data_IF_843847621643
#
_entry.id   IF_843847621643
#
_cell.length_a   1.000
_cell.length_b   1.000
_cell.length_c   1.000
_cell.angle_alpha   90.00
_cell.angle_beta   90.00
_cell.angle_gamma   90.00
#
_symmetry.space_group_name_H-M   'P 1'
#
loop_
_entity.id
_entity.type
_entity.pdbx_description
1 polymer ?
#
# COMPACT_ATOMS: atom_id res chain seq x y z
N UNK A 1 68.75 23.90 -23.71
CA UNK A 1 68.25 23.21 -24.89
C UNK A 1 68.83 22.10 -24.30
N UNK A 2 68.00 21.05 -24.42
CA UNK A 2 67.49 19.62 -24.29
C UNK A 2 66.36 19.31 -23.48
N UNK A 3 65.15 18.90 -24.56
CA UNK A 3 63.87 18.00 -24.60
C UNK A 3 63.96 17.10 -24.28
N UNK A 4 62.67 16.43 -23.54
CA UNK A 4 62.40 15.42 -23.39
C UNK A 4 61.12 14.74 -22.99
N UNK A 5 59.85 14.80 -23.14
CA UNK A 5 58.41 14.76 -22.26
C UNK A 5 58.60 12.66 -21.89
N UNK A 6 58.23 12.90 -20.68
CA UNK A 6 57.37 11.80 -20.11
C UNK A 6 56.06 11.95 -18.82
N UNK A 7 54.93 11.54 -19.70
CA UNK A 7 53.05 10.87 -19.15
C UNK A 7 53.14 10.68 -17.66
N UNK A 8 51.87 11.71 -17.39
CA UNK A 8 50.45 11.58 -16.90
C UNK A 8 50.87 9.85 -16.07
N UNK A 9 50.55 10.45 -14.65
CA UNK A 9 49.91 9.52 -13.49
C UNK A 9 48.96 10.39 -12.78
N UNK A 10 47.42 10.57 -13.36
CA UNK A 10 46.58 11.69 -12.33
C UNK A 10 45.86 10.40 -11.49
N UNK A 11 46.20 10.58 -10.32
CA UNK A 11 45.95 9.47 -9.62
C UNK A 11 44.50 9.89 -8.63
N UNK A 12 43.68 9.56 -9.50
CA UNK A 12 42.19 9.92 -9.15
C UNK A 12 42.05 8.83 -7.77
N UNK A 13 42.35 9.36 -6.44
CA UNK A 13 41.68 8.52 -5.05
C UNK A 13 40.76 9.32 -4.59
N UNK A 14 39.73 9.13 -5.41
CA UNK A 14 38.31 9.33 -4.77
C UNK A 14 37.58 8.37 -4.75
N UNK A 15 37.58 7.30 -4.45
CA UNK A 15 37.10 6.23 -4.04
C UNK A 15 36.17 6.18 -3.43
N UNK A 16 35.19 7.27 -3.35
CA UNK A 16 33.53 7.55 -2.60
C UNK A 16 32.74 5.90 -2.75
N UNK A 17 32.73 5.73 -1.44
CA UNK A 17 32.46 4.62 -1.77
C UNK A 17 30.35 4.81 -1.61
N UNK A 18 29.76 5.11 -2.73
CA UNK A 18 28.29 4.99 -2.72
C UNK A 18 27.45 4.24 -1.98
N UNK A 19 27.67 4.28 -0.68
CA UNK A 19 26.61 3.60 -0.48
C UNK A 19 25.04 4.07 -0.70
N UNK A 20 24.80 3.44 -1.75
CA UNK A 20 23.40 3.57 -2.64
C UNK A 20 22.16 2.81 -1.85
N UNK A 21 22.23 3.87 -0.76
CA UNK A 21 20.66 2.89 -0.13
C UNK A 21 19.73 2.55 -1.01
N UNK A 22 19.85 1.89 -1.74
CA UNK A 22 18.45 1.22 -2.20
C UNK A 22 17.51 0.83 -1.63
N UNK A 23 16.69 2.39 -2.00
CA UNK A 23 15.24 2.21 -1.47
C UNK A 23 14.85 0.89 -1.68
N UNK A 24 14.21 0.10 -0.51
CA UNK A 24 13.97 -1.46 -0.38
C UNK A 24 12.80 -0.93 -1.35
N UNK A 25 12.24 -1.26 -2.54
CA UNK A 25 10.95 -0.72 -3.02
C UNK A 25 10.29 -1.65 -3.08
N UNK A 26 8.97 -1.81 -2.74
CA UNK A 26 8.40 -3.28 -2.68
C UNK A 26 7.90 -3.61 -4.86
N UNK A 27 7.99 -4.97 -4.81
CA UNK A 27 8.17 -5.52 -5.63
C UNK A 27 7.04 -5.95 -6.38
N UNK A 28 6.55 -5.56 -7.72
CA UNK A 28 5.51 -6.00 -8.38
C UNK A 28 5.65 -8.02 -8.42
N UNK A 29 4.52 -8.07 -8.58
CA UNK A 29 3.62 -9.27 -8.74
C UNK A 29 3.17 -10.22 -7.90
N UNK A 30 2.90 -11.02 -7.22
CA UNK A 30 2.18 -11.92 -6.59
C UNK A 30 2.51 -11.83 -5.06
N UNK A 31 1.67 -11.23 -4.51
CA UNK A 31 1.37 -10.91 -2.87
C UNK A 31 0.58 -11.83 -2.17
N UNK A 32 0.67 -12.56 -0.94
CA UNK A 32 -0.20 -12.68 -0.20
C UNK A 32 -0.82 -11.78 0.79
N UNK A 33 -1.92 -11.29 1.31
CA UNK A 33 -1.95 -10.51 2.02
C UNK A 33 -3.26 -11.12 3.37
N UNK A 34 -2.80 -10.67 4.56
CA UNK A 34 -4.02 -10.97 5.82
C UNK A 34 -4.22 -9.51 6.06
N UNK A 35 -5.50 -9.95 6.39
CA UNK A 35 -6.07 -8.75 6.89
C UNK A 35 -7.07 -8.84 7.79
N UNK A 36 -6.83 -8.49 8.90
CA UNK A 36 -7.57 -8.50 10.25
C UNK A 36 -8.42 -7.24 10.33
N UNK A 37 -10.11 -7.53 10.13
CA UNK A 37 -10.82 -5.81 10.33
C UNK A 37 -11.29 -6.19 11.56
N UNK A 38 -11.37 -5.28 12.65
CA UNK A 38 -12.57 -4.60 14.06
C UNK A 38 -13.25 -3.60 13.44
N UNK A 39 -14.44 -4.29 14.00
CA UNK A 39 -15.54 -3.21 13.98
C UNK A 39 -15.86 -2.28 15.66
N UNK A 40 -15.20 -1.49 15.31
CA UNK A 40 -15.59 -0.60 16.85
C UNK A 40 -16.70 -0.23 16.91
N UNK A 41 -17.49 0.32 15.50
CA UNK A 41 -19.08 0.56 15.50
C UNK A 41 -19.77 -0.56 14.64
N UNK A 42 -20.18 -1.74 14.82
CA UNK A 42 -21.07 -2.17 13.87
C UNK A 42 -22.57 -1.76 13.57
N UNK A 43 -23.26 -1.64 12.47
CA UNK A 43 -24.33 -1.22 11.97
C UNK A 43 -25.21 -2.32 12.16
N UNK A 44 -24.70 -3.52 12.69
CA UNK A 44 -25.35 -4.79 12.71
C UNK A 44 -25.65 -5.37 13.93
N UNK A 45 -26.97 -5.85 14.47
CA UNK A 45 -27.49 -6.38 15.73
C UNK A 45 -26.21 -7.16 15.96
N UNK A 46 -25.48 -7.23 17.36
CA UNK A 46 -25.06 -8.16 18.38
C UNK A 46 -23.33 -8.04 17.71
N UNK A 47 -22.72 -7.41 16.68
CA UNK A 47 -21.61 -6.23 16.64
C UNK A 47 -20.81 -6.91 15.37
N UNK A 48 -21.60 -8.24 14.87
CA UNK A 48 -21.16 -9.01 13.82
C UNK A 48 -21.80 -8.03 12.55
N UNK A 49 -20.45 -8.02 11.91
CA UNK A 49 -20.58 -7.15 10.53
C UNK A 49 -19.87 -8.09 9.49
N UNK A 50 -20.50 -8.02 7.92
CA UNK A 50 -20.11 -8.63 7.00
C UNK A 50 -18.23 -7.80 6.72
N UNK A 51 -17.40 -9.11 6.40
CA UNK A 51 -16.39 -8.58 6.53
C UNK A 51 -15.47 -8.16 7.65
N UNK A 52 -16.01 -8.29 8.86
CA UNK A 52 -16.01 -8.52 10.16
C UNK A 52 -14.58 -10.08 10.53
N UNK A 53 -13.52 -9.95 10.93
CA UNK A 53 -12.37 -11.04 11.26
C UNK A 53 -11.31 -11.22 10.28
N UNK A 54 -10.48 -12.10 10.46
CA UNK A 54 -9.26 -12.56 9.26
C UNK A 54 -9.41 -13.27 8.59
N UNK A 55 -8.78 -12.39 7.18
CA UNK A 55 -8.84 -12.96 5.90
C UNK A 55 -7.50 -12.67 5.50
N UNK A 56 -7.11 -14.20 4.30
CA UNK A 56 -5.62 -14.33 3.73
C UNK A 56 -6.69 -14.22 2.30
N UNK A 57 -6.19 -13.27 1.44
CA UNK A 57 -5.98 -13.34 -0.14
C UNK A 57 -4.82 -13.08 -0.66
N UNK A 58 -5.17 -13.36 -1.87
CA UNK A 58 -3.62 -13.30 -3.32
C UNK A 58 -3.95 -11.92 -3.76
N UNK A 59 -3.29 -11.68 -3.60
CA UNK A 59 -3.34 -9.54 -5.15
C UNK A 59 -1.85 -9.90 -5.77
N UNK A 60 -2.32 -10.00 -7.11
CA UNK A 60 -1.38 -8.87 -8.22
C UNK A 60 -1.15 -7.97 -8.12
N UNK A 61 0.23 -7.65 -7.57
CA UNK A 61 0.45 -5.90 -7.71
C UNK A 61 1.28 -5.52 -8.65
N UNK A 62 0.72 -4.33 -9.36
CA UNK A 62 1.29 -3.80 -10.44
C UNK A 62 2.47 -2.64 -10.35
N UNK A 63 3.28 -2.98 -11.64
CA UNK A 63 4.62 -1.77 -11.53
C UNK A 63 3.62 -0.31 -11.35
N UNK A 64 2.86 -0.16 -12.00
CA UNK A 64 2.04 0.86 -12.05
C UNK A 64 0.90 1.39 -10.63
N UNK A 65 0.40 0.60 -10.38
CA UNK A 65 0.15 0.64 -8.95
C UNK A 65 1.28 0.95 -7.37
N UNK A 66 2.30 0.39 -7.70
CA UNK A 66 3.21 1.09 -6.88
C UNK A 66 4.05 2.49 -7.07
N UNK A 67 4.00 2.67 -8.45
CA UNK A 67 4.09 3.64 -9.00
C UNK A 67 3.15 4.76 -8.16
N UNK A 68 2.04 4.99 -8.66
CA UNK A 68 0.46 5.37 -8.00
C UNK A 68 0.26 5.21 -6.64
N UNK A 69 0.48 4.31 -5.92
CA UNK A 69 -0.28 4.48 -4.77
C UNK A 69 0.95 4.69 -3.64
N UNK A 70 2.33 3.64 -3.95
CA UNK A 70 3.23 3.25 -2.98
C UNK A 70 3.03 2.29 -2.52
N UNK A 71 1.86 1.73 -2.12
CA UNK A 71 1.23 0.49 -1.47
C UNK A 71 0.17 -0.26 -2.46
N UNK A 72 0.06 -1.10 -1.84
CA UNK A 72 -1.29 -2.09 -1.71
C UNK A 72 -2.33 -1.17 -1.11
N UNK A 73 -3.57 -0.86 -1.70
CA UNK A 73 -4.15 -0.02 -1.35
C UNK A 73 -6.11 -0.84 -1.58
N UNK A 74 -6.84 -0.28 -0.75
CA UNK A 74 -7.74 -1.16 -0.41
C UNK A 74 -8.94 -0.91 -1.75
N UNK A 75 -9.35 -1.89 -2.32
CA UNK A 75 -10.53 -1.09 -3.61
C UNK A 75 -11.84 -1.59 -3.12
N UNK A 76 -12.71 -0.53 -2.35
CA UNK A 76 -13.58 -0.79 -2.33
C UNK A 76 -14.64 0.21 -2.89
N UNK A 77 -15.93 -0.72 -3.03
CA UNK A 77 -16.71 0.40 -4.54
C UNK A 77 -17.08 1.58 -3.84
N UNK A 78 -16.66 2.70 -4.48
CA UNK A 78 -17.95 4.18 -4.09
C UNK A 78 -16.78 4.50 -3.00
N UNK A 79 -15.68 3.71 -2.50
CA UNK A 79 -14.02 4.93 -1.83
C UNK A 79 -13.28 5.34 -3.05
N UNK A 80 -12.54 6.35 -2.86
CA UNK A 80 -11.51 6.69 -3.36
C UNK A 80 -10.07 7.26 -2.87
N UNK A 81 -9.06 6.78 -3.11
CA UNK A 81 -7.84 7.04 -2.68
C UNK A 81 -7.29 8.35 -2.80
N UNK A 82 -7.04 9.46 -1.95
CA UNK A 82 -6.50 11.20 -2.01
C UNK A 82 -5.59 10.97 -1.09
N UNK A 83 -4.75 12.29 -1.43
CA UNK A 83 -3.85 13.02 -0.18
C UNK A 83 -2.94 11.81 0.09
N UNK A 84 -2.58 11.34 -1.27
CA UNK A 84 -1.49 10.36 -1.29
C UNK A 84 0.14 10.71 -1.13
N UNK A 85 0.70 10.48 0.36
CA UNK A 85 1.80 10.98 0.63
C UNK A 85 2.90 9.52 0.46
N UNK A 86 3.91 9.60 -0.56
CA UNK A 86 4.86 8.57 -0.67
C UNK A 86 6.34 8.82 0.60
N UNK A 87 6.58 7.92 0.83
CA UNK A 87 7.66 7.97 2.00
C UNK A 87 8.64 7.25 2.09
N UNK A 88 9.84 7.35 1.91
CA UNK A 88 11.15 6.12 1.31
C UNK A 88 10.74 4.79 1.70
N UNK A 89 9.52 4.08 2.59
CA UNK A 89 9.46 2.66 3.30
C UNK A 89 7.87 2.46 3.11
N UNK A 90 7.65 3.29 2.78
CA UNK A 90 5.93 3.22 2.88
C UNK A 90 4.89 4.20 1.99
N UNK A 91 3.83 4.81 2.40
CA UNK A 91 2.80 5.62 2.09
C UNK A 91 1.52 6.03 3.33
N UNK A 92 1.07 7.05 3.27
CA UNK A 92 -0.07 7.71 4.04
C UNK A 92 -0.99 8.08 2.88
N UNK A 93 -2.08 7.78 2.82
CA UNK A 93 -3.62 8.31 2.50
C UNK A 93 -4.46 8.82 2.98
N UNK A 94 -5.74 9.36 2.30
CA UNK A 94 -6.75 9.39 3.08
C UNK A 94 -7.77 8.58 2.06
N UNK A 95 -8.96 7.49 2.71
CA UNK A 95 -9.84 7.22 2.05
C UNK A 95 -10.95 7.51 1.93
N UNK A 96 -11.85 8.12 1.22
CA UNK A 96 -12.80 9.28 1.05
C UNK A 96 -14.13 7.89 0.41
N UNK A 97 -15.12 7.51 1.31
CA UNK A 97 -16.25 6.59 0.80
C UNK A 97 -17.60 7.76 0.45
N UNK A 98 -18.47 7.35 -0.98
CA UNK A 98 -19.92 8.00 -0.89
C UNK A 98 -20.30 7.33 -1.93
N UNK A 99 -22.13 7.48 -1.75
CA UNK A 99 -23.07 6.66 -1.53
C UNK A 99 -23.74 5.79 -1.17
N UNK A 100 -23.65 4.42 -1.30
CA UNK A 100 -24.49 3.75 0.40
C UNK A 100 -23.62 3.45 1.55
N UNK A 101 -21.69 3.51 1.43
CA UNK A 101 -21.13 4.36 2.42
C UNK A 101 -20.57 5.11 2.10
N UNK A 102 -20.44 6.40 3.02
CA UNK A 102 -20.81 7.40 3.25
C UNK A 102 -19.39 7.64 4.65
N UNK A 103 -18.28 8.21 4.37
CA UNK A 103 -16.90 8.13 5.50
C UNK A 103 -15.51 8.78 4.75
N UNK A 104 -14.82 8.86 5.82
CA UNK A 104 -13.29 9.17 5.55
C UNK A 104 -12.62 7.69 6.74
N UNK A 105 -11.45 7.66 5.93
CA UNK A 105 -10.30 6.58 6.60
C UNK A 105 -9.35 7.20 6.20
N UNK A 106 -8.01 6.78 7.56
CA UNK A 106 -6.67 7.04 7.19
C UNK A 106 -6.25 5.71 6.52
N UNK A 107 -4.82 5.94 5.95
CA UNK A 107 -4.33 4.33 5.42
C UNK A 107 -2.71 4.87 6.06
N UNK A 108 -2.12 4.51 6.37
CA UNK A 108 -0.51 4.12 6.40
C UNK A 108 -0.90 2.41 6.19
N UNK A 109 0.91 2.60 5.55
CA UNK A 109 1.42 1.20 4.86
C UNK A 109 3.06 1.47 4.57
N UNK A 110 3.71 0.45 5.84
CA UNK A 110 4.98 0.71 5.86
C UNK A 110 5.54 -0.58 5.06
N UNK A 111 6.81 -0.48 4.16
CA UNK A 111 7.03 -1.77 4.16
C UNK A 111 8.64 -1.89 4.94
N UNK A 112 8.32 -3.29 5.24
CA UNK A 112 9.88 -3.76 5.66
C UNK A 112 11.07 -3.47 5.18
N UNK A 113 10.77 -4.59 4.05
CA UNK A 113 11.59 -4.65 2.94
C UNK A 113 11.10 -4.79 1.48
N UNK A 114 11.98 -5.36 0.60
CA UNK A 114 11.26 -5.12 -0.96
C UNK A 114 10.04 -6.54 -1.00
N UNK A 115 9.80 -7.61 0.40
CA UNK A 115 9.04 -8.60 0.32
C UNK A 115 8.10 -8.76 1.70
N UNK A 116 8.26 -7.48 2.62
CA UNK A 116 7.20 -7.61 3.34
C UNK A 116 6.82 -6.60 3.85
N UNK A 117 5.40 -6.06 3.90
CA UNK A 117 4.79 -4.44 4.41
C UNK A 117 3.74 -5.14 5.20
N UNK A 118 3.24 -4.06 6.11
CA UNK A 118 2.45 -4.38 6.96
C UNK A 118 1.71 -2.88 6.76
N UNK A 119 0.06 -2.65 6.75
CA UNK A 119 -0.95 -1.64 6.77
C UNK A 119 -1.91 -1.47 7.76
N UNK A 120 -2.29 -0.46 7.59
CA UNK A 120 -3.37 -0.32 8.96
C UNK A 120 -4.83 0.97 7.87
N UNK A 121 -5.64 0.54 7.75
CA UNK A 121 -7.09 1.37 7.61
C UNK A 121 -7.92 1.73 9.09
N UNK A 122 -8.01 2.53 9.24
CA UNK A 122 -9.18 3.48 10.05
C UNK A 122 -10.39 4.48 9.47
N UNK A 123 -11.36 3.93 9.39
CA UNK A 123 -11.88 4.10 8.87
C UNK A 123 -13.05 4.59 10.13
N UNK A 124 -13.76 6.17 9.59
CA UNK A 124 -15.29 6.61 10.32
C UNK A 124 -16.08 7.35 9.15
N UNK A 125 -17.61 6.72 9.62
CA UNK A 125 -18.94 6.87 8.54
C UNK A 125 -20.17 6.66 8.79
N UNK A 126 -20.58 6.33 7.84
CA UNK A 126 -21.76 5.72 7.95
C UNK A 126 -22.67 4.71 6.79
N UNK A 127 -23.25 3.88 6.84
CA UNK A 127 -23.89 3.05 6.06
C UNK A 127 -25.26 3.02 5.55
N UNK A 128 -25.97 2.48 4.59
CA UNK A 128 -27.55 2.67 4.52
C UNK A 128 -27.77 1.13 4.69
N UNK A 129 -28.51 1.11 5.94
CA UNK A 129 -28.89 -0.43 6.62
C UNK A 129 -30.54 0.09 6.00
N UNK A 130 -31.03 -0.52 5.44
CA UNK A 130 -32.62 -0.44 4.83
C UNK A 130 -33.20 0.91 4.40
N UNK A 131 -33.95 1.68 4.99
CA UNK A 131 -34.58 3.02 4.84
C UNK A 131 -33.42 4.03 5.69
N UNK A 132 -33.11 3.79 7.01
CA UNK A 132 -31.83 4.33 7.83
C UNK A 132 -30.82 4.27 7.50
N UNK A 133 -29.78 5.43 7.75
CA UNK A 133 -28.39 5.83 7.44
C UNK A 133 -27.85 4.96 9.45
N UNK A 134 -27.01 3.98 9.45
CA UNK A 134 -26.02 3.94 10.48
C UNK A 134 -24.89 4.68 10.72
N UNK A 135 -23.79 5.17 11.72
CA UNK A 135 -22.32 5.12 11.94
C UNK A 135 -22.11 3.76 12.19
N UNK A 136 -20.78 3.82 11.32
CA UNK A 136 -20.06 2.90 11.51
C UNK A 136 -18.44 3.38 12.13
N UNK A 137 -17.82 2.74 12.80
CA UNK A 137 -16.14 2.30 12.68
C UNK A 137 -15.55 1.28 12.70
N UNK A 138 -14.86 0.95 11.56
CA UNK A 138 -13.27 0.02 11.75
C UNK A 138 -12.35 0.21 11.72
N UNK A 139 -11.95 -0.61 12.39
CA UNK A 139 -10.05 -0.61 11.44
C UNK A 139 -9.55 -2.13 10.79
N UNK A 140 -8.84 -1.93 9.92
CA UNK A 140 -8.19 -2.83 9.07
C UNK A 140 -6.72 -3.12 9.26
N UNK A 141 -6.28 -3.69 10.23
CA UNK A 141 -4.48 -4.03 10.02
C UNK A 141 -4.10 -5.11 8.91
N UNK A 142 -2.99 -4.94 8.02
CA UNK A 142 -2.67 -5.96 6.90
C UNK A 142 -1.04 -6.39 7.46
N UNK A 143 -0.97 -7.37 6.82
CA UNK A 143 0.62 -7.60 6.83
C UNK A 143 0.57 -8.01 5.61
N UNK A 144 1.54 -8.00 4.24
CA UNK A 144 1.78 -8.90 3.27
C UNK A 144 2.81 -9.70 2.76
N UNK A 145 3.42 -10.54 2.09
CA UNK A 145 4.47 -10.99 1.89
C UNK A 145 4.07 -11.43 0.56
N UNK A 146 5.43 -10.65 -0.50
CA UNK A 146 5.39 -11.36 -1.50
C UNK A 146 6.15 -13.06 -1.69
N UNK A 147 5.49 -13.47 -2.95
CA UNK A 147 5.33 -15.04 -3.17
C UNK A 147 6.16 -14.93 -4.80
N UNK A 148 5.99 -14.38 -5.40
CA UNK A 148 6.39 -14.30 -6.88
C UNK A 148 6.67 -13.06 -7.68
N UNK A 149 7.34 -13.41 -8.60
CA UNK A 149 7.19 -11.60 -9.61
C UNK A 149 6.33 -12.15 -10.61
N UNK A 150 5.62 -13.44 -10.70
CA UNK A 150 4.87 -14.38 -11.89
C UNK A 150 3.23 -14.11 -10.81
N UNK A 151 2.25 -13.56 -11.10
CA UNK A 151 0.84 -13.24 -10.67
C UNK A 151 -0.25 -14.79 -11.58
N UNK A 152 0.83 -15.93 -12.01
CA UNK A 152 -0.40 -16.47 -12.18
C UNK A 152 -1.60 -16.85 -12.87
N UNK A 153 -2.35 -16.78 -11.96
CA UNK A 153 -4.36 -16.86 -12.43
C UNK A 153 -4.92 -15.77 -12.05
N UNK A 154 -3.74 -15.50 -10.88
CA UNK A 154 -4.11 -14.09 -10.06
C UNK A 154 -4.45 -12.74 -11.15
N UNK A 155 -5.84 -12.40 -11.41
CA UNK A 155 -6.12 -11.28 -12.11
C UNK A 155 -5.32 -10.12 -11.43
N UNK A 156 -4.62 -8.90 -12.06
CA UNK A 156 -4.35 -7.65 -11.01
C UNK A 156 -6.11 -7.44 -10.62
N UNK A 157 -5.98 -6.89 -9.62
CA UNK A 157 -7.27 -5.81 -9.00
C UNK A 157 -7.36 -4.51 -9.82
N UNK A 158 -7.95 -4.13 -10.83
CA UNK A 158 -7.77 -2.93 -11.57
C UNK A 158 -7.55 -1.63 -10.75
N UNK A 159 -6.53 -0.72 -11.15
CA UNK A 159 -6.89 0.78 -10.91
C UNK A 159 -8.32 1.11 -11.11
N UNK A 160 -9.14 1.58 -10.31
CA UNK A 160 -10.29 2.08 -10.39
C UNK A 160 -10.05 3.20 -11.19
N UNK A 161 -10.91 3.16 -12.27
CA UNK A 161 -11.28 4.11 -13.37
C UNK A 161 -11.11 4.86 -12.21
N UNK A 162 -10.51 6.53 -13.22
CA UNK A 162 -10.33 8.38 -12.86
C UNK A 162 -12.24 8.53 -13.04
#
# INVERSE_FOLDING_TARGET
MSTIRFSIILVCGFFGMLILVLAQNRKAGLWELTTTQTWQQSPFPGGAAPGGGTTTTKVCLTQEQIDKYGAIVPQTRGCQITNIVKKGNGMTADMVCTGSMSGKGTLESTSTDGEHAKGKVHFIGSIQAGPNTKPIEWTTASSSVFKSADCGDVKPLGVPAK
#
